data_IF_279176942434
#
_entry.id   IF_279176942434
#
_cell.length_a   1.000
_cell.length_b   1.000
_cell.length_c   1.000
_cell.angle_alpha   90.00
_cell.angle_beta   90.00
_cell.angle_gamma   90.00
#
_symmetry.space_group_name_H-M   'P 1'
#
loop_
_entity.id
_entity.type
_entity.pdbx_description
1 polymer ?
#
# COMPACT_ATOMS: atom_id res chain seq x y z
N UNK A 1 4.80 41.93 -10.44
CA UNK A 1 5.59 41.78 -9.56
C UNK A 1 5.46 40.24 -9.18
N UNK A 2 5.99 39.36 -10.31
CA UNK A 2 5.63 37.70 -9.78
C UNK A 2 7.03 37.78 -8.77
N UNK A 3 5.74 37.16 -7.43
CA UNK A 3 6.10 36.73 -6.61
C UNK A 3 6.70 35.08 -6.56
N UNK A 4 7.96 34.78 -6.41
CA UNK A 4 8.41 33.06 -5.86
C UNK A 4 9.12 32.62 -4.78
N UNK A 5 8.51 31.75 -4.45
CA UNK A 5 8.38 30.74 -3.79
C UNK A 5 8.98 30.23 -3.37
N UNK A 6 10.30 29.96 -1.98
CA UNK A 6 10.90 28.64 -2.41
C UNK A 6 11.08 28.03 -0.72
N UNK A 7 10.86 26.66 -1.26
CA UNK A 7 11.52 25.95 0.57
C UNK A 7 12.58 25.00 0.21
N UNK A 8 12.60 25.00 1.27
CA UNK A 8 14.24 24.17 1.67
C UNK A 8 14.16 22.78 2.91
N UNK A 9 14.12 21.29 2.44
CA UNK A 9 14.11 20.31 3.49
C UNK A 9 15.51 19.42 2.83
N UNK A 10 16.60 19.54 3.89
CA UNK A 10 17.40 18.71 4.28
C UNK A 10 16.86 17.28 4.82
N UNK A 11 17.25 16.06 4.11
CA UNK A 11 16.85 14.91 4.91
C UNK A 11 18.19 13.93 4.87
N UNK A 12 17.37 12.86 5.90
CA UNK A 12 18.26 11.48 6.13
C UNK A 12 17.63 10.24 5.68
N UNK A 13 18.03 9.49 4.32
CA UNK A 13 16.99 8.37 4.51
C UNK A 13 18.21 6.66 4.87
N UNK A 14 18.20 6.57 5.96
CA UNK A 14 18.99 5.57 6.99
C UNK A 14 18.92 4.24 5.51
N UNK A 15 19.91 3.90 5.68
CA UNK A 15 19.89 1.81 4.88
C UNK A 15 19.24 1.17 5.78
N UNK A 16 18.43 0.30 5.20
CA UNK A 16 17.60 -0.85 5.92
C UNK A 16 16.08 -0.36 5.84
N UNK A 17 16.00 1.34 5.67
CA UNK A 17 14.47 1.62 6.08
C UNK A 17 13.97 1.20 4.34
N UNK A 18 13.08 0.83 4.52
CA UNK A 18 12.12 0.01 2.80
C UNK A 18 12.65 -0.52 1.71
N UNK A 19 12.53 -0.69 0.81
CA UNK A 19 12.84 -1.52 0.05
C UNK A 19 13.99 -1.49 -0.77
N UNK A 20 15.12 -2.47 -0.64
CA UNK A 20 16.38 -2.03 -1.68
C UNK A 20 16.29 -2.00 -2.50
N UNK A 21 15.25 -2.34 -3.70
CA UNK A 21 15.07 -1.47 -4.64
C UNK A 21 13.38 -1.95 -4.86
N UNK A 22 13.12 -0.67 -5.78
CA UNK A 22 11.76 -0.39 -6.09
C UNK A 22 11.01 -1.12 -7.18
N UNK A 23 11.32 -2.66 -6.89
CA UNK A 23 10.39 -3.53 -7.54
C UNK A 23 9.02 -3.77 -7.59
N UNK A 24 8.71 -3.78 -6.16
CA UNK A 24 7.16 -4.25 -5.60
C UNK A 24 6.43 -3.20 -5.11
N UNK A 25 7.36 -2.21 -4.42
CA UNK A 25 6.22 -1.15 -3.83
C UNK A 25 7.18 0.18 -3.48
N UNK A 26 6.94 1.52 -3.80
CA UNK A 26 7.55 2.55 -2.95
C UNK A 26 7.21 3.27 -1.88
N UNK A 27 5.92 2.54 -1.51
CA UNK A 27 5.17 2.93 0.06
C UNK A 27 6.33 3.82 0.80
N UNK A 28 7.08 2.68 1.30
CA UNK A 28 8.82 2.97 1.99
C UNK A 28 9.21 4.33 1.83
N UNK A 29 8.81 4.95 0.70
CA UNK A 29 9.90 5.63 0.16
C UNK A 29 9.83 6.64 1.10
N UNK A 30 10.90 7.92 0.60
CA UNK A 30 10.51 9.07 1.30
C UNK A 30 9.07 9.91 0.50
N UNK A 31 8.55 9.90 0.59
CA UNK A 31 6.98 10.85 0.94
C UNK A 31 6.94 12.21 0.83
N UNK A 32 6.46 12.93 0.15
CA UNK A 32 6.50 14.44 0.88
C UNK A 32 4.83 14.76 -0.01
N UNK A 33 4.21 16.05 0.42
CA UNK A 33 2.47 16.19 0.14
C UNK A 33 3.59 17.66 -0.66
N UNK A 34 2.96 17.69 -1.73
CA UNK A 34 2.78 19.41 -2.35
C UNK A 34 1.93 19.87 -2.78
N UNK A 35 1.28 20.80 -1.56
CA UNK A 35 0.03 21.65 -2.26
C UNK A 35 0.30 22.96 -2.89
N UNK A 36 -0.39 23.15 -3.78
CA UNK A 36 -0.07 24.39 -4.88
C UNK A 36 -1.32 25.29 -5.43
N UNK A 37 -1.39 26.47 -5.68
CA UNK A 37 -2.79 27.48 -5.74
C UNK A 37 -2.75 28.02 -7.33
N UNK A 38 -3.07 28.03 -7.92
CA UNK A 38 -2.68 28.28 -9.52
C UNK A 38 -3.90 28.68 -10.76
N UNK A 39 -3.55 29.58 -11.62
CA UNK A 39 -4.67 29.57 -12.91
C UNK A 39 -3.69 29.93 -13.47
N UNK A 40 -4.41 29.22 -15.58
CA UNK A 40 -3.26 28.68 -16.24
C UNK A 40 -2.74 28.94 -17.17
N UNK A 41 -1.35 28.40 -17.47
CA UNK A 41 -1.33 27.42 -18.70
C UNK A 41 0.22 26.83 -19.71
N UNK A 42 0.63 26.22 -20.25
CA UNK A 42 0.03 24.65 -20.26
C UNK A 42 1.55 23.32 -20.39
N UNK A 43 1.01 22.33 -20.84
CA UNK A 43 1.67 21.10 -21.65
C UNK A 43 2.36 20.34 -19.99
N UNK A 44 2.57 19.07 -20.03
CA UNK A 44 2.97 18.48 -18.86
C UNK A 44 4.05 16.66 -19.64
N UNK A 45 4.62 16.44 -19.06
CA UNK A 45 5.43 15.13 -19.42
C UNK A 45 5.74 14.71 -18.11
N UNK A 46 5.35 13.15 -17.85
CA UNK A 46 5.61 12.50 -16.52
C UNK A 46 6.92 11.25 -16.82
N UNK A 47 7.80 12.34 -16.35
CA UNK A 47 9.38 11.83 -16.50
C UNK A 47 9.94 10.78 -15.13
N UNK A 48 9.53 9.12 -15.15
CA UNK A 48 11.04 8.76 -14.55
C UNK A 48 12.50 8.83 -14.79
N UNK A 49 13.29 9.66 -13.69
CA UNK A 49 14.96 10.16 -13.88
C UNK A 49 15.52 9.94 -13.01
N UNK A 50 16.51 9.26 -13.32
CA UNK A 50 17.50 8.94 -12.96
C UNK A 50 19.00 9.57 -12.23
N UNK A 51 18.88 10.81 -12.38
CA UNK A 51 20.54 11.62 -12.17
C UNK A 51 20.32 11.82 -10.44
N UNK A 52 21.60 12.31 -9.78
CA UNK A 52 21.11 12.63 -8.61
C UNK A 52 21.27 14.10 -8.08
N UNK A 53 21.60 14.80 -9.28
CA UNK A 53 21.38 16.55 -9.19
C UNK A 53 20.45 16.55 -10.35
N UNK A 54 19.16 16.90 -10.29
CA UNK A 54 18.26 17.22 -11.19
C UNK A 54 16.79 18.55 -11.50
N UNK A 55 17.07 19.20 -11.94
CA UNK A 55 15.60 20.42 -11.88
C UNK A 55 14.60 19.44 -12.07
N UNK A 56 13.59 19.10 -11.43
CA UNK A 56 12.44 18.55 -11.90
C UNK A 56 11.58 19.89 -12.50
N UNK A 57 11.07 20.42 -13.86
CA UNK A 57 9.80 21.91 -13.83
C UNK A 57 8.85 20.92 -13.54
N UNK A 58 7.98 21.18 -12.84
CA UNK A 58 6.33 20.41 -12.76
C UNK A 58 5.22 21.98 -13.39
N UNK A 59 4.82 21.96 -14.57
CA UNK A 59 3.82 23.04 -14.90
C UNK A 59 2.57 22.60 -14.47
N UNK A 60 1.72 23.14 -13.58
CA UNK A 60 0.65 22.91 -13.30
C UNK A 60 -0.52 23.37 -14.06
N UNK A 61 -1.32 22.48 -14.63
CA UNK A 61 -2.29 22.30 -15.88
C UNK A 61 -4.13 22.92 -15.36
N UNK A 62 -4.19 22.62 -13.97
CA UNK A 62 -5.54 23.13 -13.91
C UNK A 62 -5.88 24.06 -12.45
N UNK A 63 -6.71 24.82 -12.28
CA UNK A 63 -7.24 26.24 -11.80
C UNK A 63 -7.29 25.46 -10.54
N UNK A 64 -6.89 26.35 -9.23
CA UNK A 64 -7.48 26.28 -7.94
C UNK A 64 -6.53 25.50 -7.34
N UNK A 65 -6.65 24.58 -6.10
CA UNK A 65 -5.89 23.56 -5.28
C UNK A 65 -5.14 22.27 -5.51
N UNK A 66 -4.11 22.25 -6.07
CA UNK A 66 -3.54 20.90 -6.24
C UNK A 66 -2.84 20.44 -5.41
N UNK A 67 -2.93 19.01 -5.53
CA UNK A 67 -2.43 18.35 -4.00
C UNK A 67 -1.39 17.27 -4.92
N UNK A 68 -0.24 16.97 -4.65
CA UNK A 68 0.51 16.05 -5.64
C UNK A 68 1.53 15.32 -4.38
N UNK A 69 1.75 14.06 -4.24
CA UNK A 69 3.25 13.37 -3.41
C UNK A 69 4.03 13.34 -4.44
N UNK A 70 5.17 13.90 -3.93
CA UNK A 70 6.60 13.57 -4.27
C UNK A 70 7.38 12.65 -3.52
N UNK A 71 7.54 11.56 -4.06
CA UNK A 71 8.35 10.18 -3.63
C UNK A 71 9.28 10.10 -3.73
N UNK A 72 10.41 10.02 -3.43
CA UNK A 72 12.22 9.93 -3.30
C UNK A 72 12.64 8.63 -3.86
N UNK A 73 12.71 8.24 -5.24
CA UNK A 73 13.02 6.97 -5.41
C UNK A 73 14.66 7.04 -5.45
N UNK A 74 15.03 5.53 -5.19
CA UNK A 74 16.74 4.95 -5.50
C UNK A 74 17.19 3.60 -5.82
N UNK A 75 16.92 3.43 -7.18
CA UNK A 75 17.36 2.53 -8.06
C UNK A 75 18.14 0.99 -7.16
N UNK A 76 19.42 1.20 -6.57
CA UNK A 76 19.88 0.42 -5.18
C UNK A 76 20.06 1.52 -3.88
N UNK A 77 19.45 0.94 -3.31
CA UNK A 77 19.41 1.65 -1.82
C UNK A 77 20.68 0.32 -0.89
N UNK A 78 21.77 0.31 -1.12
CA UNK A 78 22.71 0.05 -0.39
C UNK A 78 23.53 0.61 0.61
N UNK A 79 23.11 2.35 0.48
CA UNK A 79 24.09 3.14 1.58
C UNK A 79 23.08 3.86 2.27
N UNK A 80 22.91 4.34 3.47
CA UNK A 80 22.52 5.70 3.71
C UNK A 80 23.28 6.61 2.92
N UNK A 81 21.85 7.88 1.99
CA UNK A 81 22.35 8.71 1.81
C UNK A 81 21.46 10.01 2.88
N UNK A 82 22.25 11.59 2.41
CA UNK A 82 21.37 12.24 2.52
C UNK A 82 21.04 13.34 0.97
N UNK A 83 19.92 13.93 1.49
CA UNK A 83 19.58 14.36 0.18
C UNK A 83 18.79 15.70 0.65
N UNK A 84 18.53 16.78 -0.31
CA UNK A 84 17.58 17.60 -0.74
C UNK A 84 17.08 18.12 -1.20
N UNK A 85 15.59 18.21 -0.71
CA UNK A 85 14.17 18.22 -1.25
C UNK A 85 14.29 20.09 -1.10
N UNK A 86 14.46 20.71 -2.69
CA UNK A 86 14.40 21.92 -2.81
C UNK A 86 13.21 22.21 -3.81
N UNK A 87 12.26 22.54 -3.79
CA UNK A 87 11.30 23.72 -4.48
C UNK A 87 11.12 24.80 -4.44
N UNK A 88 11.05 25.16 -6.06
CA UNK A 88 10.82 26.50 -6.16
C UNK A 88 9.57 26.62 -7.48
N UNK A 89 8.69 27.98 -6.86
CA UNK A 89 7.16 28.06 -7.18
C UNK A 89 6.91 29.85 -7.47
N UNK A 90 6.09 29.81 -8.47
CA UNK A 90 5.66 31.20 -9.00
C UNK A 90 4.12 31.18 -8.63
N UNK A 91 3.73 30.01 -7.93
CA UNK A 91 2.71 30.29 -7.08
C UNK A 91 2.49 29.65 -5.17
N UNK A 92 1.93 30.25 -4.45
CA UNK A 92 1.95 30.13 -2.96
C UNK A 92 1.74 28.17 -2.62
N UNK A 93 2.54 27.47 -1.93
CA UNK A 93 2.75 26.06 -2.23
C UNK A 93 2.84 25.70 -1.01
N UNK A 94 2.53 24.36 -0.28
CA UNK A 94 3.07 24.08 1.31
C UNK A 94 3.69 22.75 0.89
N UNK A 95 4.96 22.68 1.12
CA UNK A 95 5.41 21.16 1.08
C UNK A 95 6.00 20.65 2.46
N UNK A 96 5.01 19.63 3.03
CA UNK A 96 5.56 18.72 3.94
C UNK A 96 5.77 17.45 3.80
N UNK A 97 6.45 16.53 4.57
CA UNK A 97 6.45 15.30 4.66
C UNK A 97 5.20 14.65 4.56
N UNK A 98 4.79 13.62 4.35
CA UNK A 98 3.58 12.71 4.44
C UNK A 98 3.03 12.06 5.59
N UNK A 99 1.99 12.24 5.98
CA UNK A 99 1.45 11.67 7.46
C UNK A 99 1.69 10.54 7.50
N UNK A 100 1.99 9.00 7.65
CA UNK A 100 1.36 8.45 7.92
C UNK A 100 0.13 8.03 8.51
N UNK A 101 -1.25 7.64 8.24
CA UNK A 101 -2.15 7.72 9.00
C UNK A 101 -2.40 6.55 10.03
N UNK A 102 -0.97 5.31 10.04
CA UNK A 102 -1.35 4.29 10.38
C UNK A 102 -0.78 4.39 12.13
N UNK A 103 -1.06 4.04 13.06
CA UNK A 103 -0.75 4.28 14.45
C UNK A 103 -0.72 2.89 15.26
N UNK A 104 -1.40 1.94 14.82
CA UNK A 104 -1.05 0.52 15.04
C UNK A 104 -0.49 -0.11 14.15
N UNK A 105 0.38 -1.13 14.57
CA UNK A 105 1.20 -2.12 13.70
C UNK A 105 1.65 -3.08 14.34
N UNK A 106 1.27 -4.60 13.64
CA UNK A 106 1.07 -5.94 13.93
C UNK A 106 1.41 -6.26 12.73
N UNK A 107 2.93 -7.76 12.64
CA UNK A 107 3.16 -8.39 12.23
C UNK A 107 3.12 -9.85 12.32
N UNK A 108 2.71 -10.94 11.63
CA UNK A 108 2.52 -12.25 11.84
C UNK A 108 3.70 -12.89 11.06
N UNK A 109 3.92 -14.34 11.73
CA UNK A 109 4.88 -15.18 10.70
C UNK A 109 3.64 -16.29 10.76
N UNK A 110 3.05 -16.61 9.38
CA UNK A 110 2.54 -18.06 8.96
C UNK A 110 3.43 -19.12 7.99
N UNK A 111 2.75 -20.14 7.65
CA UNK A 111 3.02 -21.00 6.63
C UNK A 111 1.71 -21.54 5.63
N UNK A 112 2.26 -21.68 4.56
CA UNK A 112 1.40 -22.46 3.74
C UNK A 112 2.04 -24.03 3.48
N UNK A 113 1.36 -25.23 4.49
CA UNK A 113 1.97 -26.51 4.43
C UNK A 113 0.37 -27.65 4.39
N UNK A 114 1.16 -28.91 3.54
CA UNK A 114 0.28 -29.31 3.75
C UNK A 114 -1.60 -29.25 3.35
N UNK A 115 -2.32 -29.44 4.54
CA UNK A 115 -3.45 -29.39 3.75
C UNK A 115 -3.98 -27.55 3.74
N UNK A 116 -3.03 -27.15 3.82
CA UNK A 116 -3.41 -25.33 4.05
C UNK A 116 -2.62 -25.05 3.10
N UNK A 117 -2.04 -25.27 1.85
CA UNK A 117 -1.36 -24.81 0.83
C UNK A 117 -2.96 -25.16 -0.45
N UNK A 118 -3.75 -24.53 0.34
CA UNK A 118 -4.96 -24.60 -0.62
C UNK A 118 -4.98 -23.75 -1.95
N UNK A 119 -3.71 -23.08 -2.61
CA UNK A 119 -4.12 -22.10 -4.17
C UNK A 119 -5.71 -21.98 -3.93
N UNK A 120 -5.22 -20.75 -5.18
CA UNK A 120 -6.36 -19.34 -5.20
C UNK A 120 -8.05 -19.66 -5.11
N UNK A 121 -8.61 -21.34 -5.14
CA UNK A 121 -9.82 -21.31 -5.51
C UNK A 121 -10.05 -21.55 -7.02
N UNK A 122 -8.74 -21.17 -7.91
CA UNK A 122 -9.28 -21.76 -9.57
C UNK A 122 -8.96 -23.31 -9.92
N UNK A 123 -9.55 -23.70 -11.00
CA UNK A 123 -9.38 -24.81 -11.39
C UNK A 123 -9.02 -26.28 -10.20
N UNK A 124 -8.27 -26.83 -10.31
CA UNK A 124 -7.60 -27.75 -9.64
C UNK A 124 -8.07 -27.09 -7.73
N UNK A 125 -7.36 -26.03 -7.27
CA UNK A 125 -7.49 -25.42 -6.12
C UNK A 125 -8.73 -25.15 -5.68
N UNK A 126 -9.59 -25.23 -6.54
CA UNK A 126 -12.10 -25.48 -5.87
C UNK A 126 -11.93 -25.61 -4.95
N UNK A 127 -11.64 -26.98 -4.15
CA UNK A 127 -12.16 -27.85 -3.44
C UNK A 127 -10.72 -27.21 -1.96
N UNK A 128 -9.78 -27.18 -2.29
CA UNK A 128 -8.66 -27.25 -1.19
C UNK A 128 -8.69 -25.42 -0.77
N UNK A 129 -9.35 -24.52 -1.36
CA UNK A 129 -8.85 -23.36 -1.35
C UNK A 129 -9.41 -22.87 0.30
N UNK A 130 -11.04 -23.39 0.77
CA UNK A 130 -11.34 -23.46 1.57
C UNK A 130 -10.21 -23.59 3.05
N UNK A 131 -9.32 -24.33 3.23
CA UNK A 131 -8.22 -25.05 4.09
C UNK A 131 -7.14 -23.56 4.43
N UNK A 132 -7.08 -22.99 3.34
CA UNK A 132 -5.92 -21.92 3.59
C UNK A 132 -6.04 -20.89 4.53
N UNK A 133 -4.74 -20.97 5.29
CA UNK A 133 -4.61 -19.97 6.43
C UNK A 133 -6.06 -18.53 6.75
N UNK A 134 -6.49 -18.33 7.90
CA UNK A 134 -7.30 -17.30 7.83
C UNK A 134 -7.39 -16.48 9.29
N UNK A 135 -6.89 -15.64 9.34
CA UNK A 135 -6.74 -14.71 10.58
C UNK A 135 -7.98 -13.49 10.58
N UNK A 136 -8.22 -13.31 12.22
CA UNK A 136 -9.57 -12.70 12.10
C UNK A 136 -8.81 -11.42 12.86
N UNK A 137 -9.40 -10.25 12.10
CA UNK A 137 -8.85 -8.83 12.45
C UNK A 137 -10.03 -7.91 13.07
N UNK A 138 -9.97 -8.09 14.20
CA UNK A 138 -11.31 -6.81 15.21
C UNK A 138 -10.68 -5.64 15.48
N UNK A 139 -10.95 -4.75 14.86
CA UNK A 139 -10.57 -3.02 14.54
C UNK A 139 -11.99 -2.82 15.83
N UNK A 140 -10.72 -1.64 16.07
CA UNK A 140 -11.70 -1.10 17.62
C UNK A 140 -13.10 -0.08 17.22
N UNK A 141 -14.03 0.01 18.12
CA UNK A 141 -15.09 0.31 17.94
C UNK A 141 -15.32 1.78 18.11
N UNK A 142 -14.36 2.42 17.44
CA UNK A 142 -13.75 3.89 17.62
C UNK A 142 -14.32 4.74 16.44
N UNK A 143 -14.42 4.00 15.36
CA UNK A 143 -14.31 5.03 14.03
C UNK A 143 -15.00 4.37 13.32
N UNK A 144 -15.83 4.38 12.22
CA UNK A 144 -15.83 3.70 11.03
C UNK A 144 -15.33 4.36 9.62
N UNK A 145 -14.43 5.11 9.49
CA UNK A 145 -13.39 5.40 8.65
C UNK A 145 -12.41 5.49 9.13
N UNK A 146 -11.86 4.51 9.14
CA UNK A 146 -10.58 3.71 9.54
C UNK A 146 -9.97 2.86 8.25
N UNK A 147 -8.31 3.83 8.19
CA UNK A 147 -7.58 3.32 7.32
C UNK A 147 -6.62 2.22 7.44
N UNK A 148 -7.22 1.21 6.55
CA UNK A 148 -6.16 -0.06 6.69
C UNK A 148 -5.40 -0.25 6.20
N UNK A 149 -3.74 -1.09 6.42
CA UNK A 149 -3.33 -1.14 5.38
C UNK A 149 -2.38 -2.58 5.36
N UNK A 150 -2.34 -3.46 4.61
CA UNK A 150 -2.16 -4.68 4.64
C UNK A 150 -1.02 -5.06 3.73
N UNK A 151 0.14 -5.67 3.97
CA UNK A 151 0.95 -6.28 3.24
C UNK A 151 1.31 -7.64 3.36
N UNK A 152 1.35 -8.62 2.69
CA UNK A 152 1.77 -10.10 2.93
C UNK A 152 3.56 -10.46 1.99
N UNK A 153 3.96 -11.02 2.58
CA UNK A 153 5.79 -11.51 1.72
C UNK A 153 5.52 -12.65 1.90
N UNK A 154 5.69 -12.98 1.22
CA UNK A 154 6.17 -14.39 1.04
C UNK A 154 7.44 -15.16 -0.14
N UNK A 155 7.47 -16.66 -0.33
CA UNK A 155 8.70 -16.58 -1.30
C UNK A 155 8.84 -16.39 -2.68
N UNK A 156 9.99 -15.62 -3.34
CA UNK A 156 10.09 -14.94 -4.40
C UNK A 156 9.43 -15.98 -5.34
N UNK A 157 9.86 -17.25 -5.20
CA UNK A 157 8.66 -18.19 -6.83
C UNK A 157 7.44 -18.15 -6.91
N UNK A 158 6.50 -17.89 -5.25
CA UNK A 158 5.60 -18.21 -5.74
C UNK A 158 4.87 -17.17 -5.94
N UNK A 159 3.28 -16.76 -6.32
CA UNK A 159 2.43 -16.18 -6.78
C UNK A 159 1.69 -16.02 -5.76
N UNK A 160 1.49 -15.01 -4.62
CA UNK A 160 1.09 -15.12 -3.51
C UNK A 160 0.14 -14.02 -3.68
N UNK A 161 -1.39 -14.02 -2.37
CA UNK A 161 -2.42 -13.16 -2.75
C UNK A 161 -3.24 -13.37 -1.23
N UNK A 162 -4.46 -12.55 -1.15
CA UNK A 162 -5.51 -12.60 0.64
C UNK A 162 -6.23 -11.72 0.11
N UNK A 163 -7.61 -12.59 0.33
CA UNK A 163 -8.78 -11.27 0.70
C UNK A 163 -9.32 -11.38 2.15
N UNK A 164 -9.94 -10.23 1.67
CA UNK A 164 -10.66 -9.80 3.70
C UNK A 164 -11.90 -9.58 3.24
N UNK A 165 -12.67 -9.89 3.83
CA UNK A 165 -14.07 -10.16 4.26
C UNK A 165 -14.55 -9.64 5.73
N UNK A 166 -15.81 -8.63 5.76
CA UNK A 166 -16.10 -8.65 7.02
C UNK A 166 -17.15 -9.56 7.14
N UNK A 167 -17.02 -10.49 8.64
CA UNK A 167 -17.58 -10.88 9.52
C UNK A 167 -18.65 -10.95 10.15
N UNK A 168 -18.32 -9.46 10.99
CA UNK A 168 -19.48 -8.85 11.16
C UNK A 168 -18.94 -7.11 11.77
N UNK A 169 -20.24 -7.04 12.09
CA UNK A 169 -20.21 -4.57 12.32
C UNK A 169 -21.43 -4.76 13.12
N UNK A 170 -20.98 -3.85 14.52
CA UNK A 170 -22.18 -3.72 15.00
C UNK A 170 -23.05 -2.33 14.73
N UNK A 171 -22.50 -1.98 13.52
CA UNK A 171 -23.24 -0.49 13.12
C UNK A 171 -24.06 -0.74 11.78
N UNK A 172 -23.88 -1.85 11.01
CA UNK A 172 -24.69 -2.55 9.63
C UNK A 172 -24.21 -1.36 8.36
N UNK A 173 -23.30 -0.89 8.78
CA UNK A 173 -22.44 -0.21 7.52
C UNK A 173 -21.51 -1.56 6.95
N UNK A 174 -22.09 -1.83 5.07
CA UNK A 174 -21.46 -2.77 4.43
C UNK A 174 -20.13 -2.82 3.86
N UNK A 175 -19.63 -4.02 4.12
CA UNK A 175 -18.48 -3.91 3.55
C UNK A 175 -17.90 -5.16 2.66
N UNK A 176 -17.98 -4.87 1.44
CA UNK A 176 -17.87 -5.68 0.47
C UNK A 176 -16.33 -6.51 0.81
N UNK A 177 -16.32 -7.61 0.16
CA UNK A 177 -15.11 -8.31 0.14
C UNK A 177 -13.61 -7.65 -0.57
N UNK A 178 -12.67 -7.43 -0.59
CA UNK A 178 -11.60 -6.93 -1.02
C UNK A 178 -10.75 -8.11 -0.48
N UNK A 179 -9.95 -7.75 -2.20
CA UNK A 179 -8.65 -8.97 -1.96
C UNK A 179 -7.32 -8.15 -2.88
N UNK A 180 -6.07 -8.46 -2.55
CA UNK A 180 -4.95 -7.90 -2.93
C UNK A 180 -4.56 -8.20 -4.43
N UNK A 181 -3.80 -6.85 -4.88
CA UNK A 181 -3.87 -6.97 -6.25
C UNK A 181 -4.95 -6.46 -7.02
N UNK A 182 -6.22 -5.89 -6.71
CA UNK A 182 -7.21 -5.49 -7.38
C UNK A 182 -6.78 -4.20 -6.96
N UNK A 183 -6.75 -3.10 -7.87
CA UNK A 183 -6.69 -1.98 -7.77
C UNK A 183 -8.10 -1.12 -8.12
N UNK A 184 -8.29 -1.34 -7.33
CA UNK A 184 -10.30 -0.64 -7.14
C UNK A 184 -10.49 0.49 -7.08
N UNK A 185 -10.64 0.75 -8.69
CA UNK A 185 -11.70 1.44 -8.93
C UNK A 185 -13.20 0.41 -8.86
N UNK A 186 -14.52 0.70 -8.13
CA UNK A 186 -15.50 0.23 -7.97
C UNK A 186 -15.79 -0.45 -9.39
N UNK A 187 -15.78 -2.02 -9.77
CA UNK A 187 -16.94 -2.63 -10.25
C UNK A 187 -16.12 -4.20 -9.78
N UNK A 188 -17.69 -5.00 -9.53
CA UNK A 188 -17.33 -6.22 -8.97
C UNK A 188 -17.48 -7.16 -10.02
N UNK A 189 -15.93 -7.83 -9.63
CA UNK A 189 -16.07 -9.55 -10.16
C UNK A 189 -15.26 -10.22 -9.07
N UNK A 190 -16.37 -11.76 -8.44
CA UNK A 190 -15.56 -12.53 -7.95
C UNK A 190 -14.44 -13.43 -8.53
N UNK A 191 -13.98 -12.96 -9.27
CA UNK A 191 -12.53 -13.99 -10.15
C UNK A 191 -11.61 -13.07 -9.99
N UNK A 192 -10.81 -13.58 -9.08
CA UNK A 192 -9.30 -13.88 -8.48
C UNK A 192 -8.77 -13.73 -9.96
N UNK A 193 -8.50 -12.64 -10.79
CA UNK A 193 -7.23 -13.33 -12.24
C UNK A 193 -6.28 -14.10 -11.60
N UNK A 194 -5.24 -14.23 -12.77
CA UNK A 194 -3.64 -14.40 -12.38
C UNK A 194 -2.96 -13.09 -12.09
N UNK A 195 -3.27 -11.86 -12.63
CA UNK A 195 -3.04 -9.82 -12.32
C UNK A 195 -2.89 -9.79 -11.07
N UNK A 196 -4.56 -10.28 -9.96
CA UNK A 196 -4.08 -9.95 -8.17
C UNK A 196 -2.83 -10.55 -7.98
N UNK A 197 -2.42 -11.82 -7.80
CA UNK A 197 -1.72 -12.58 -7.49
C UNK A 197 -0.23 -11.68 -7.80
N UNK A 198 0.38 -11.67 -7.05
CA UNK A 198 1.90 -11.30 -6.97
C UNK A 198 3.12 -12.31 -6.71
N UNK A 199 4.31 -11.93 -6.81
CA UNK A 199 5.61 -12.79 -7.02
C UNK A 199 6.24 -12.71 -5.19
N UNK A 200 6.19 -13.35 -4.44
CA UNK A 200 6.62 -12.95 -2.86
C UNK A 200 6.40 -11.87 -2.43
N UNK A 201 5.32 -10.94 -2.88
CA UNK A 201 4.87 -9.68 -2.26
C UNK A 201 3.98 -8.83 -2.94
N UNK A 202 2.55 -8.75 -1.81
CA UNK A 202 1.76 -8.07 -2.66
C UNK A 202 0.97 -7.38 -1.38
N UNK A 203 -0.02 -6.13 -1.72
CA UNK A 203 -0.33 -5.34 -0.71
C UNK A 203 -1.91 -4.82 -1.26
N UNK A 204 -2.73 -3.91 -0.07
CA UNK A 204 -3.74 -3.49 0.46
C UNK A 204 -3.99 -2.64 0.54
N UNK A 205 -4.08 -1.46 0.28
CA UNK A 205 -4.47 -0.28 0.97
C UNK A 205 -6.10 -0.13 0.91
N UNK A 206 -7.10 0.37 2.32
CA UNK A 206 -8.15 0.47 2.57
C UNK A 206 -8.58 1.67 3.47
N UNK A 207 -9.37 2.57 2.76
CA UNK A 207 -10.07 3.54 3.49
C UNK A 207 -11.69 3.33 3.94
N UNK A 208 -11.71 4.49 4.21
CA UNK A 208 -13.09 4.13 5.03
C UNK A 208 -14.07 3.24 5.53
N UNK A 209 -12.64 2.45 6.35
CA UNK A 209 -13.32 0.69 6.88
C UNK A 209 -13.96 0.58 8.23
N UNK A 210 -14.98 0.27 8.07
CA UNK A 210 -16.49 0.19 9.04
C UNK A 210 -15.21 -0.31 10.58
N UNK A 211 -15.68 -0.27 11.77
CA UNK A 211 -15.26 -1.03 13.01
C UNK A 211 -16.01 -2.25 12.99
N UNK A 212 -15.54 -3.10 13.29
CA UNK A 212 -15.97 -4.77 13.56
C UNK A 212 -14.56 -5.37 13.18
N UNK A 213 -15.29 -6.74 12.95
CA UNK A 213 -14.72 -8.12 12.70
C UNK A 213 -14.21 -8.52 11.34
N UNK A 214 -12.85 -8.91 10.82
CA UNK A 214 -12.56 -9.23 9.23
C UNK A 214 -11.92 -9.95 9.28
N UNK A 215 -12.21 -11.00 8.92
CA UNK A 215 -11.77 -12.40 8.51
C UNK A 215 -10.29 -12.50 7.03
N UNK A 216 -8.77 -11.95 7.37
CA UNK A 216 -8.28 -12.19 5.74
C UNK A 216 -7.94 -13.73 5.68
N UNK A 217 -8.28 -14.26 4.60
CA UNK A 217 -7.37 -15.67 4.24
C UNK A 217 -5.92 -15.33 3.32
N UNK A 218 -5.06 -15.65 3.59
CA UNK A 218 -3.76 -15.74 3.16
C UNK A 218 -3.70 -17.13 2.24
N UNK A 219 -3.33 -16.81 0.63
CA UNK A 219 -3.43 -18.34 -0.42
C UNK A 219 -1.87 -17.67 -1.25
N UNK A 220 -1.34 -18.72 -1.81
CA UNK A 220 -0.64 -18.89 -2.97
C UNK A 220 -1.72 -19.20 -4.20
N UNK A 221 -0.73 -19.14 -5.46
CA UNK A 221 -1.63 -19.26 -6.82
C UNK A 221 -2.06 -20.89 -6.95
N UNK A 222 -1.32 -21.56 -6.84
CA UNK A 222 -1.04 -23.07 -7.09
C UNK A 222 -1.36 -23.50 -5.68
N UNK A 223 -2.22 -24.87 -5.80
CA UNK A 223 -2.27 -25.55 -4.28
C UNK A 223 -1.18 -26.06 -4.38
N UNK A 224 -0.59 -26.40 -3.24
CA UNK A 224 0.75 -27.50 -2.89
C UNK A 224 1.90 -26.75 -2.72
N UNK A 225 1.67 -25.33 -3.01
CA UNK A 225 2.90 -24.82 -3.00
C UNK A 225 3.11 -24.11 -1.27
N UNK A 226 4.31 -24.65 -0.76
CA UNK A 226 4.86 -24.48 0.97
C UNK A 226 5.79 -23.83 0.93
N UNK A 227 5.40 -23.05 2.02
CA UNK A 227 6.54 -21.69 2.40
C UNK A 227 5.98 -20.50 3.83
N UNK A 228 6.20 -20.34 4.09
CA UNK A 228 6.63 -19.54 5.16
C UNK A 228 6.31 -17.90 4.93
N UNK A 229 5.48 -17.17 5.58
CA UNK A 229 4.79 -16.03 4.75
C UNK A 229 5.23 -15.38 5.96
N UNK A 230 4.92 -13.70 5.80
CA UNK A 230 4.59 -12.51 6.81
C UNK A 230 3.55 -11.65 6.30
N UNK A 231 2.30 -11.51 7.27
CA UNK A 231 1.28 -10.84 7.29
C UNK A 231 1.44 -9.23 7.74
N UNK A 232 1.41 -8.35 7.49
CA UNK A 232 1.81 -7.30 8.52
C UNK A 232 0.04 -6.53 8.00
N UNK A 233 -0.48 -6.15 9.15
CA UNK A 233 -1.17 -5.08 9.17
C UNK A 233 -0.82 -3.53 9.59
N UNK A 234 -1.19 -2.51 9.09
CA UNK A 234 -1.09 -1.41 9.87
C UNK A 234 -2.64 -0.80 9.99
N UNK A 235 -2.70 0.12 11.08
CA UNK A 235 -4.10 0.79 10.76
C UNK A 235 -4.22 2.11 11.52
N UNK A 236 -5.48 2.94 11.46
CA UNK A 236 -5.59 4.26 11.90
C UNK A 236 -6.00 4.10 13.13
N UNK A 237 -6.61 2.92 13.82
CA UNK A 237 -7.07 2.66 14.91
C UNK A 237 -5.95 1.70 15.36
N UNK A 238 -6.42 1.78 17.05
CA UNK A 238 -6.25 -0.13 17.53
C UNK A 238 -6.97 -0.91 16.80
N UNK A 239 -6.36 -2.43 16.81
CA UNK A 239 -6.85 -3.22 16.12
C UNK A 239 -6.20 -4.64 17.16
N UNK A 240 -6.99 -6.14 17.35
CA UNK A 240 -6.43 -7.12 17.68
C UNK A 240 -6.69 -8.17 16.32
N UNK A 241 -5.58 -9.41 16.63
CA UNK A 241 -5.56 -9.81 15.38
C UNK A 241 -4.83 -11.57 15.85
N UNK A 242 -6.11 -12.70 15.19
CA UNK A 242 -5.48 -13.49 15.67
C UNK A 242 -5.72 -14.84 14.94
N UNK A 243 -4.54 -15.62 14.80
CA UNK A 243 -4.97 -16.75 13.49
C UNK A 243 -6.46 -17.95 13.91
N UNK A 244 -7.43 -18.25 12.76
CA UNK A 244 -8.32 -18.68 13.23
C UNK A 244 -8.29 -20.34 12.75
N UNK A 245 -7.62 -20.19 11.23
CA UNK A 245 -7.83 -21.68 10.35
C UNK A 245 -5.84 -21.39 10.40
#
# INVERSE_FOLDING_TARGET
MDRSYASFLLRMWSAGLGPVKDLYSVADNPQYTLEVNTDPKPIMDAVRLNSPHYLCQMIISECGYQKYTLVVAQYEKMKTIYYTLRVYSTAEFRLQKVKVPYISKKRITGEWKGKTAGGCGNGPSRETYMNNPIYELSLDDGSDDNDVLIELKGPKQYNIGFEIKQFSSLRNKLFETRSSGAFSFRFFIRCLTADNFRRGYTILALEEVPAGVYNIQTMTFQQGEEGPFFLTIEASCSFTIKRIQ
#
